data_IF_073985397182
#
_entry.id   IF_073985397182
#
_cell.length_a   1.000
_cell.length_b   1.000
_cell.length_c   1.000
_cell.angle_alpha   90.00
_cell.angle_beta   90.00
_cell.angle_gamma   90.00
#
_symmetry.space_group_name_H-M   'P 1'
#
loop_
_entity.id
_entity.type
_entity.pdbx_description
1 polymer ?
#
# COMPACT_ATOMS: atom_id res chain seq x y z
N UNK A 1 2.01 19.29 -5.67
CA UNK A 1 1.56 18.29 -5.01
C UNK A 1 -0.28 18.71 -5.15
N UNK A 2 -0.86 19.51 -4.60
CA UNK A 2 -2.07 20.13 -4.46
C UNK A 2 -2.69 20.77 -5.65
N UNK A 3 -1.77 21.32 -6.67
CA UNK A 3 -2.33 21.56 -7.83
C UNK A 3 -3.12 21.00 -8.89
N UNK A 4 -2.49 19.75 -8.22
CA UNK A 4 -3.49 18.13 -9.36
C UNK A 4 -4.41 18.04 -8.72
N UNK A 5 -4.75 18.06 -7.55
CA UNK A 5 -6.23 17.54 -6.68
C UNK A 5 -7.70 18.32 -7.43
N UNK A 6 -6.84 20.35 -7.45
CA UNK A 6 -8.18 20.57 -7.59
C UNK A 6 -8.45 20.79 -9.48
N UNK A 7 -7.24 20.14 -9.91
CA UNK A 7 -7.77 19.88 -11.43
C UNK A 7 -8.43 18.43 -11.79
N UNK A 8 -8.38 17.90 -11.30
CA UNK A 8 -8.47 16.23 -10.89
C UNK A 8 -9.98 16.49 -10.90
N UNK A 9 -10.47 17.16 -9.10
CA UNK A 9 -12.15 17.46 -9.01
C UNK A 9 -12.64 18.04 -10.61
N UNK A 10 -11.93 19.57 -10.58
CA UNK A 10 -12.50 19.90 -12.33
C UNK A 10 -12.63 18.65 -13.25
N UNK A 11 -11.90 18.49 -13.81
CA UNK A 11 -11.74 17.54 -14.84
C UNK A 11 -12.70 16.59 -15.21
N UNK A 12 -12.68 15.90 -13.82
CA UNK A 12 -13.96 14.68 -13.65
C UNK A 12 -15.17 15.33 -12.60
N UNK A 13 -15.63 16.58 -13.36
CA UNK A 13 -16.93 17.00 -12.60
C UNK A 13 -17.72 16.66 -11.09
N UNK A 14 -16.65 16.25 -10.23
CA UNK A 14 -17.12 15.93 -8.80
C UNK A 14 -18.20 16.56 -8.54
N UNK A 15 -19.39 16.19 -8.40
CA UNK A 15 -20.22 16.99 -7.78
C UNK A 15 -20.68 16.36 -6.22
N UNK A 16 -19.93 15.12 -5.72
CA UNK A 16 -20.43 14.18 -4.73
C UNK A 16 -19.32 15.36 -3.59
N UNK A 17 -19.58 14.95 -2.15
CA UNK A 17 -18.22 15.14 -1.06
C UNK A 17 -17.35 14.45 -1.83
N UNK A 18 -15.83 15.08 -0.92
CA UNK A 18 -14.57 14.72 -1.76
C UNK A 18 -13.70 15.01 -0.26
N UNK A 19 -12.72 14.22 -0.53
CA UNK A 19 -11.77 14.12 1.00
C UNK A 19 -10.50 13.55 0.11
N UNK A 20 -9.32 14.38 0.26
CA UNK A 20 -8.13 14.71 -0.16
C UNK A 20 -7.66 13.53 0.96
N UNK A 21 -7.04 12.40 0.51
CA UNK A 21 -5.78 11.83 1.24
C UNK A 21 -4.14 12.17 1.03
N UNK A 22 -3.66 12.96 1.72
CA UNK A 22 -2.29 12.75 1.35
C UNK A 22 -1.52 11.71 2.39
N UNK A 23 -0.54 10.89 1.53
CA UNK A 23 0.30 9.66 2.54
C UNK A 23 1.68 10.08 2.38
N UNK A 24 1.73 10.63 3.46
CA UNK A 24 4.18 10.44 3.39
C UNK A 24 4.18 9.60 3.94
N UNK A 25 5.56 9.15 3.89
CA UNK A 25 6.41 8.25 4.11
C UNK A 25 6.33 8.25 5.63
N UNK A 26 6.96 9.34 6.37
CA UNK A 26 7.29 9.78 7.32
C UNK A 26 6.70 11.08 7.90
N UNK A 27 6.86 11.72 9.20
CA UNK A 27 6.25 12.87 9.57
C UNK A 27 7.02 13.91 9.24
N UNK A 28 8.63 13.62 9.27
CA UNK A 28 9.63 14.92 8.45
C UNK A 28 9.31 15.04 7.12
N UNK A 29 9.36 13.46 5.85
CA UNK A 29 8.64 14.18 4.94
C UNK A 29 7.35 15.36 4.44
N UNK A 30 6.80 15.02 5.50
CA UNK A 30 5.58 16.42 5.48
C UNK A 30 6.60 17.75 5.58
N UNK A 31 6.35 18.88 4.91
CA UNK A 31 7.51 20.05 4.41
C UNK A 31 6.25 20.79 5.37
N UNK A 32 5.29 20.65 5.45
CA UNK A 32 4.56 21.44 6.23
C UNK A 32 3.68 21.97 5.71
N UNK A 33 2.98 23.38 6.78
CA UNK A 33 1.26 23.54 6.09
C UNK A 33 2.29 24.50 4.73
N UNK A 34 1.39 24.17 3.91
CA UNK A 34 1.53 25.09 2.51
C UNK A 34 0.08 25.79 3.00
N UNK A 35 0.32 27.21 3.33
CA UNK A 35 -0.40 28.06 3.63
C UNK A 35 -1.83 28.19 3.32
N UNK A 36 -1.93 28.05 1.59
CA UNK A 36 -2.91 27.91 0.86
C UNK A 36 -3.55 27.01 1.51
N UNK A 37 -3.37 25.80 1.84
CA UNK A 37 -4.52 24.37 2.24
C UNK A 37 -4.69 24.93 3.43
N UNK A 38 -4.23 25.90 4.77
CA UNK A 38 -5.14 25.83 6.01
C UNK A 38 -6.33 25.22 6.01
N UNK A 39 -7.17 26.32 5.42
CA UNK A 39 -8.60 25.96 5.56
C UNK A 39 -9.48 24.94 5.00
N UNK A 40 -8.39 23.70 4.06
CA UNK A 40 -8.94 22.72 3.96
C UNK A 40 -8.65 21.63 5.27
N UNK A 41 -7.75 21.77 5.79
CA UNK A 41 -7.25 20.80 6.50
C UNK A 41 -7.88 21.13 8.10
N UNK A 42 -8.17 22.74 8.37
CA UNK A 42 -9.21 22.88 8.91
C UNK A 42 -10.61 22.61 9.33
N UNK A 43 -10.90 22.45 7.91
CA UNK A 43 -12.53 21.81 7.72
C UNK A 43 -12.42 20.13 7.48
N UNK A 44 -11.64 19.65 7.19
CA UNK A 44 -11.60 18.28 7.54
C UNK A 44 -11.59 17.86 6.02
N UNK A 45 -11.10 18.44 5.01
CA UNK A 45 -11.57 17.70 3.75
C UNK A 45 -10.15 17.46 3.31
N UNK A 46 -9.00 17.99 3.60
CA UNK A 46 -7.82 17.31 3.32
C UNK A 46 -6.74 16.58 4.88
N UNK A 47 -6.74 14.77 4.42
CA UNK A 47 -6.13 14.32 5.47
C UNK A 47 -4.52 13.93 5.38
N UNK A 48 -4.30 14.16 6.09
CA UNK A 48 -2.42 13.61 6.32
C UNK A 48 -2.56 12.43 7.14
N UNK A 49 -1.73 10.72 6.71
CA UNK A 49 -1.79 10.00 6.76
C UNK A 49 -0.08 9.56 6.54
N UNK A 50 0.23 9.35 7.24
CA UNK A 50 1.79 9.26 8.07
C UNK A 50 2.06 7.78 7.77
N UNK A 51 2.49 6.78 7.07
CA UNK A 51 3.09 5.30 6.74
C UNK A 51 3.94 4.96 8.36
N UNK A 52 4.75 6.11 8.73
CA UNK A 52 5.46 5.56 9.81
C UNK A 52 4.97 5.20 11.36
N UNK A 53 3.68 6.06 11.14
CA UNK A 53 2.16 5.84 12.27
C UNK A 53 2.00 4.35 12.21
N UNK A 54 2.17 3.56 11.28
CA UNK A 54 2.01 1.83 10.98
C UNK A 54 2.92 1.35 11.51
N UNK A 55 3.69 1.54 11.95
CA UNK A 55 5.06 0.95 12.65
C UNK A 55 4.83 0.58 14.00
N UNK A 56 4.61 -0.36 14.32
CA UNK A 56 4.47 -0.71 15.85
C UNK A 56 3.14 -0.78 16.55
N UNK A 57 2.01 -0.75 15.53
CA UNK A 57 0.59 -0.80 15.68
C UNK A 57 -0.11 -2.04 15.31
N UNK A 58 -0.63 -1.99 16.78
CA UNK A 58 -1.00 -3.81 16.56
C UNK A 58 -2.40 -3.54 15.95
N UNK A 59 -3.29 -4.97 15.98
CA UNK A 59 -4.86 -4.94 15.37
C UNK A 59 -4.86 -4.31 14.18
N UNK A 60 -4.15 -4.19 12.81
CA UNK A 60 -4.34 -3.28 12.26
C UNK A 60 -5.17 -4.15 10.85
N UNK A 61 -5.74 -3.92 10.20
CA UNK A 61 -6.96 -4.69 9.41
C UNK A 61 -5.96 -4.89 8.37
N UNK A 62 -6.36 -5.85 7.21
CA UNK A 62 -5.48 -6.93 6.37
C UNK A 62 -5.13 -5.80 5.19
N UNK A 63 -6.03 -4.82 4.89
CA UNK A 63 -5.43 -3.75 3.65
C UNK A 63 -4.23 -2.74 4.64
N UNK A 64 -4.01 -2.47 5.71
CA UNK A 64 -3.63 -1.38 6.12
C UNK A 64 -2.25 -2.21 6.44
N UNK A 65 -2.14 -3.58 7.16
CA UNK A 65 -0.79 -4.43 6.80
C UNK A 65 -0.21 -4.69 5.93
N UNK A 66 -1.28 -4.44 4.31
CA UNK A 66 -0.31 -4.68 3.03
C UNK A 66 0.63 -3.24 2.97
N UNK A 67 -0.19 -2.27 3.02
CA UNK A 67 0.45 -0.77 3.37
C UNK A 67 1.53 -0.37 3.69
N UNK A 68 1.45 -1.23 5.12
CA UNK A 68 2.90 -1.77 6.21
C UNK A 68 3.81 -2.43 5.75
N UNK A 69 3.92 -2.81 4.99
CA UNK A 69 4.90 -3.80 4.39
C UNK A 69 5.80 -2.38 3.50
N UNK A 70 5.19 -1.55 2.96
CA UNK A 70 6.01 -0.31 2.11
C UNK A 70 7.29 0.28 3.09
N UNK A 71 6.93 0.27 4.49
CA UNK A 71 7.68 0.90 5.65
C UNK A 71 8.34 0.15 6.49
N UNK A 72 8.35 -1.53 6.43
CA UNK A 72 8.85 -2.40 7.12
C UNK A 72 10.21 -2.58 6.68
N UNK A 73 11.22 -2.98 7.63
CA UNK A 73 12.56 -3.76 7.06
C UNK A 73 12.31 -5.60 6.33
N UNK A 74 13.25 -5.56 5.90
CA UNK A 74 13.10 -7.01 5.16
C UNK A 74 13.19 -7.97 5.83
N UNK A 75 13.59 -7.90 7.59
CA UNK A 75 13.33 -9.29 7.69
C UNK A 75 11.85 -9.14 8.65
N UNK A 76 11.74 -7.76 8.94
CA UNK A 76 10.19 -7.55 9.25
C UNK A 76 8.98 -7.86 7.95
N UNK A 77 9.03 -6.98 6.95
CA UNK A 77 8.32 -7.69 5.76
C UNK A 77 8.14 -9.05 5.26
N UNK A 78 9.22 -9.70 5.50
CA UNK A 78 9.54 -11.07 5.50
C UNK A 78 8.12 -11.78 6.65
N UNK A 79 8.08 -11.85 7.57
CA UNK A 79 7.20 -12.07 8.16
C UNK A 79 5.99 -11.68 8.29
N UNK A 80 5.38 -10.22 7.84
CA UNK A 80 4.38 -9.62 7.79
C UNK A 80 3.41 -10.50 6.71
N UNK A 81 4.73 -10.44 5.42
CA UNK A 81 3.89 -10.87 4.08
C UNK A 81 3.61 -12.77 4.04
N UNK A 82 4.22 -13.05 4.96
CA UNK A 82 4.18 -14.44 4.67
C UNK A 82 2.73 -14.50 6.05
N UNK A 83 2.48 -13.99 6.92
CA UNK A 83 1.17 -13.70 7.55
C UNK A 83 0.01 -13.54 6.77
N UNK A 84 0.42 -12.26 5.75
CA UNK A 84 -0.67 -12.12 4.97
C UNK A 84 -1.03 -12.83 4.11
N UNK A 85 0.37 -13.24 3.07
CA UNK A 85 -0.45 -14.47 2.07
C UNK A 85 -0.79 -15.55 2.59
N UNK A 86 -1.05 -16.34 4.50
CA UNK A 86 -1.69 -17.34 4.49
C UNK A 86 -3.35 -16.60 5.31
N UNK A 87 -3.15 -15.14 5.06
CA UNK A 87 -4.89 -15.39 5.89
C UNK A 87 -5.20 -14.62 4.21
N UNK A 88 -4.69 -14.99 3.09
CA UNK A 88 -5.72 -14.20 2.14
C UNK A 88 -6.39 -14.79 1.21
N UNK A 89 -6.90 -16.24 2.14
CA UNK A 89 -7.94 -17.51 1.78
C UNK A 89 -9.12 -16.64 2.53
N UNK A 90 -8.98 -15.44 2.97
CA UNK A 90 -10.44 -15.13 3.65
C UNK A 90 -10.89 -13.33 3.02
N UNK A 91 -9.90 -13.12 2.10
CA UNK A 91 -10.11 -11.93 0.79
C UNK A 91 -10.86 -12.19 -0.02
N UNK A 92 -11.55 -11.50 -0.84
CA UNK A 92 -12.42 -11.36 -1.95
C UNK A 92 -11.77 -12.49 -3.48
N UNK A 93 -10.79 -11.63 -3.28
CA UNK A 93 -9.85 -12.52 -4.18
C UNK A 93 -8.28 -12.73 -3.96
N UNK A 94 -7.83 -13.88 -3.50
CA UNK A 94 -6.89 -14.63 -2.82
C UNK A 94 -5.83 -14.64 -3.75
N UNK A 95 -5.66 -14.64 -4.75
CA UNK A 95 -4.82 -15.23 -5.97
C UNK A 95 -4.22 -13.06 -6.33
N UNK A 96 -4.85 -11.94 -6.43
CA UNK A 96 -5.02 -10.50 -7.20
C UNK A 96 -4.27 -10.27 -5.68
N UNK A 97 -4.70 -11.12 -4.22
CA UNK A 97 -4.25 -10.63 -2.92
C UNK A 97 -2.59 -10.89 -3.44
N UNK A 98 -2.03 -12.19 -3.33
CA UNK A 98 -0.70 -12.96 -3.55
C UNK A 98 0.02 -11.59 -4.40
N UNK A 99 -0.31 -11.27 -5.91
CA UNK A 99 0.32 -11.01 -6.54
C UNK A 99 0.71 -9.55 -6.07
N UNK A 100 -0.29 -9.03 -6.15
CA UNK A 100 -0.44 -7.53 -5.10
C UNK A 100 0.39 -7.77 -3.86
N UNK A 101 0.96 -8.31 -2.94
CA UNK A 101 1.88 -9.11 -2.08
C UNK A 101 3.27 -8.93 -2.90
N UNK A 102 2.86 -10.15 -3.41
CA UNK A 102 4.56 -9.93 -4.09
C UNK A 102 5.02 -8.80 -4.83
N UNK A 103 4.30 -7.79 -6.18
CA UNK A 103 4.39 -6.81 -6.43
C UNK A 103 5.25 -5.75 -5.44
N UNK A 104 4.80 -5.53 -4.09
CA UNK A 104 5.13 -4.42 -3.36
C UNK A 104 6.32 -5.05 -2.44
N UNK A 105 6.60 -6.30 -2.17
CA UNK A 105 7.99 -6.54 -2.21
C UNK A 105 9.09 -6.60 -3.37
N UNK A 106 8.90 -6.77 -4.59
CA UNK A 106 9.55 -6.21 -5.44
C UNK A 106 9.85 -4.95 -5.98
N UNK A 107 8.65 -4.20 -5.43
CA UNK A 107 8.97 -2.44 -5.40
C UNK A 107 9.86 -1.97 -3.78
N UNK A 108 9.67 -2.64 -3.00
CA UNK A 108 9.99 -1.82 -1.43
C UNK A 108 11.67 -2.72 -1.57
N UNK A 109 11.71 -3.83 -2.45
CA UNK A 109 13.52 -4.35 -2.20
C UNK A 109 13.75 -4.95 -3.55
N UNK A 110 14.03 -3.98 -4.43
CA UNK A 110 14.68 -3.90 -5.70
C UNK A 110 15.71 -4.60 -5.84
N UNK A 111 16.45 -5.11 -4.94
CA UNK A 111 17.59 -6.02 -5.31
C UNK A 111 18.25 -7.28 -4.90
N UNK A 112 16.29 -7.81 -4.31
CA UNK A 112 15.86 -9.21 -4.70
C UNK A 112 14.87 -9.40 -5.60
N UNK A 113 16.14 -10.39 -5.91
CA UNK A 113 15.05 -10.93 -7.45
C UNK A 113 13.50 -11.79 -7.11
N UNK A 114 12.62 -11.63 -8.08
CA UNK A 114 11.42 -12.52 -7.88
C UNK A 114 11.17 -14.02 -7.20
N UNK A 115 12.04 -14.58 -7.44
CA UNK A 115 12.25 -15.70 -7.26
C UNK A 115 12.71 -15.97 -5.44
N UNK A 116 13.37 -15.01 -5.31
CA UNK A 116 13.89 -14.75 -3.76
C UNK A 116 12.81 -14.29 -2.79
N UNK A 117 12.03 -13.24 -3.26
CA UNK A 117 10.27 -12.83 -2.94
C UNK A 117 9.82 -13.86 -3.12
N UNK A 118 9.66 -14.32 -3.62
CA UNK A 118 8.90 -16.24 -3.39
C UNK A 118 8.90 -17.12 -2.44
N UNK A 119 10.93 -17.11 -2.41
CA UNK A 119 11.24 -18.34 -1.33
C UNK A 119 10.80 -17.37 0.29
N UNK A 120 10.58 -16.04 0.09
CA UNK A 120 10.54 -15.15 1.35
C UNK A 120 9.04 -15.27 1.69
N UNK A 121 7.75 -15.62 0.49
CA UNK A 121 6.59 -15.91 0.89
C UNK A 121 6.86 -17.22 1.18
N UNK A 122 7.24 -18.43 1.43
CA UNK A 122 7.08 -19.57 1.66
C UNK A 122 5.87 -20.77 0.84
N UNK A 123 5.28 -20.10 0.00
CA UNK A 123 4.40 -20.72 -0.63
C UNK A 123 4.83 -22.15 -1.49
N UNK A 124 4.02 -23.20 -1.09
CA UNK A 124 4.25 -24.26 -2.26
C UNK A 124 4.44 -24.35 -3.40
N UNK A 125 4.99 -24.73 -4.55
CA UNK A 125 5.02 -24.76 -5.71
C UNK A 125 4.32 -24.63 -6.47
N UNK A 126 2.70 -25.40 -6.10
CA UNK A 126 1.60 -26.06 -6.80
C UNK A 126 0.84 -24.24 -6.83
N UNK A 127 0.65 -23.10 -5.94
CA UNK A 127 -0.15 -22.09 -5.66
C UNK A 127 0.62 -21.10 -7.36
N UNK A 128 2.13 -21.46 -7.21
CA UNK A 128 2.79 -20.97 -8.47
C UNK A 128 2.35 -21.30 -10.04
N UNK A 129 2.15 -22.40 -10.21
CA UNK A 129 1.58 -23.03 -11.19
C UNK A 129 0.02 -22.11 -12.11
N UNK A 130 -0.32 -22.21 -10.97
CA UNK A 130 -1.75 -20.90 -11.13
C UNK A 130 -1.72 -19.44 -11.66
N UNK A 131 -0.38 -18.89 -11.56
CA UNK A 131 0.06 -17.84 -11.65
C UNK A 131 0.73 -17.85 -13.16
N UNK A 132 1.36 -18.79 -13.46
CA UNK A 132 1.91 -18.83 -14.88
C UNK A 132 1.16 -18.93 -16.07
N UNK A 133 0.13 -19.47 -15.73
CA UNK A 133 -1.49 -19.38 -16.93
C UNK A 133 -1.61 -17.98 -17.55
N UNK A 134 -1.42 -16.84 -17.33
CA UNK A 134 -2.05 -15.82 -17.38
C UNK A 134 -0.74 -14.88 -18.04
N UNK A 135 0.49 -15.51 -18.78
CA UNK A 135 1.26 -14.56 -19.62
C UNK A 135 0.87 -15.00 -21.10
N UNK A 136 0.12 -16.11 -21.52
CA UNK A 136 -0.13 -16.05 -22.75
C UNK A 136 -1.58 -16.26 -23.11
N UNK A 137 -2.12 -14.69 -23.02
CA UNK A 137 -3.10 -14.28 -23.65
C UNK A 137 -3.11 -13.30 -24.46
#
# INVERSE_FOLDING_TARGET
MVGVDFLYLYRHRVARPWLAIVVFPDRPADTGIITPYAALIGCGLLRRVYLSDLLGAEHLGFNVRLARLIILDQAQASVEARALAAERESTADPLETLDLIETILVYEFPQLTREEIRAMLHLPVTDVKKTLSYQEA
#
